data_IF_319215476990
#
_entry.id   IF_319215476990
#
_cell.length_a   1.000
_cell.length_b   1.000
_cell.length_c   1.000
_cell.angle_alpha   90.00
_cell.angle_beta   90.00
_cell.angle_gamma   90.00
#
_symmetry.space_group_name_H-M   'P 1'
#
loop_
_entity.id
_entity.type
_entity.pdbx_description
1 polymer ?
#
# COMPACT_ATOMS: atom_id res chain seq x y z
N UNK A 1 37.72 -0.63 33.96
CA UNK A 1 36.20 -0.42 34.42
C UNK A 1 36.40 0.92 35.02
N UNK A 2 35.33 1.53 34.19
CA UNK A 2 35.05 2.57 34.16
C UNK A 2 34.20 3.20 33.51
N UNK A 3 33.44 2.20 32.66
CA UNK A 3 33.13 2.40 30.92
C UNK A 3 31.42 1.69 31.49
N UNK A 4 31.38 1.16 33.09
CA UNK A 4 29.64 0.87 33.45
C UNK A 4 28.72 1.90 34.45
N UNK A 5 29.31 2.82 34.68
CA UNK A 5 28.51 3.93 35.77
C UNK A 5 28.01 4.91 34.94
N UNK A 6 28.29 5.09 33.69
CA UNK A 6 27.86 6.32 33.14
C UNK A 6 26.70 6.01 32.08
N UNK A 7 26.09 4.73 32.07
CA UNK A 7 25.01 4.19 31.11
C UNK A 7 24.14 4.10 32.62
N UNK A 8 24.03 3.60 33.54
CA UNK A 8 23.35 3.41 34.77
C UNK A 8 22.47 4.98 34.93
N UNK A 9 23.58 5.85 35.00
CA UNK A 9 22.48 7.20 35.39
C UNK A 9 21.53 7.78 34.24
N UNK A 10 21.92 7.56 33.09
CA UNK A 10 20.35 7.68 31.84
C UNK A 10 19.37 7.13 31.82
N UNK A 11 19.27 6.21 32.70
CA UNK A 11 18.18 5.07 32.52
C UNK A 11 16.60 5.73 33.78
N UNK A 12 17.38 6.17 34.88
CA UNK A 12 16.83 6.31 36.37
C UNK A 12 15.67 7.05 36.56
N UNK A 13 15.73 8.24 35.14
CA UNK A 13 14.25 9.06 34.81
C UNK A 13 13.52 9.89 34.10
N UNK A 14 12.76 8.22 33.42
CA UNK A 14 12.17 8.13 32.62
C UNK A 14 10.87 7.24 32.90
N UNK A 15 10.15 8.12 33.94
CA UNK A 15 8.42 7.94 33.50
C UNK A 15 7.83 9.11 32.96
N UNK A 16 5.89 8.21 32.57
CA UNK A 16 5.58 8.50 31.79
C UNK A 16 4.77 9.91 31.68
N UNK A 17 4.69 11.13 31.35
CA UNK A 17 3.55 12.17 31.06
C UNK A 17 3.12 12.57 29.72
N UNK A 18 1.96 12.31 29.72
CA UNK A 18 0.60 12.48 29.08
C UNK A 18 1.35 12.70 27.15
N UNK A 19 -0.11 12.64 26.57
CA UNK A 19 -0.46 12.59 25.50
C UNK A 19 -0.23 14.39 25.28
N UNK A 20 0.49 14.50 24.18
CA UNK A 20 -0.10 15.59 23.01
C UNK A 20 -0.86 15.50 22.46
N UNK A 21 -1.74 16.10 22.94
CA UNK A 21 -3.00 16.47 22.18
C UNK A 21 -1.91 17.42 20.53
N UNK A 22 -2.79 16.85 19.35
CA UNK A 22 -2.35 17.19 18.48
C UNK A 22 -2.88 19.02 18.46
N UNK A 23 -1.04 19.96 18.33
CA UNK A 23 -1.65 21.13 18.03
C UNK A 23 -1.66 21.65 16.81
N UNK A 24 -2.81 22.14 16.36
CA UNK A 24 -3.70 22.43 15.07
C UNK A 24 -3.27 24.09 14.89
N UNK A 25 -2.01 23.80 14.22
CA UNK A 25 -1.13 25.25 13.67
C UNK A 25 -1.98 25.53 12.45
N UNK A 26 -3.09 26.79 12.82
CA UNK A 26 -3.60 27.87 11.98
C UNK A 26 -2.25 28.38 11.41
N UNK A 27 -2.05 28.09 9.65
CA UNK A 27 -0.95 29.17 9.07
C UNK A 27 -1.51 30.30 9.07
N UNK A 28 -0.98 31.30 9.82
CA UNK A 28 -1.72 32.85 9.85
C UNK A 28 -0.33 33.27 8.65
N UNK A 29 -0.75 33.27 7.35
CA UNK A 29 0.09 34.07 6.19
C UNK A 29 -0.15 35.62 6.54
N UNK A 30 0.74 36.64 6.56
CA UNK A 30 1.05 37.52 6.80
C UNK A 30 0.66 38.92 7.88
N UNK A 31 1.77 39.11 8.13
CA UNK A 31 1.71 40.23 9.31
C UNK A 31 2.25 41.93 8.51
N UNK A 32 1.18 41.74 7.65
CA UNK A 32 1.30 43.63 7.01
C UNK A 32 0.69 44.13 7.88
N UNK A 33 1.08 45.56 9.03
CA UNK A 33 0.81 46.15 9.95
C UNK A 33 -0.49 46.78 9.08
N UNK A 34 -2.19 46.72 9.65
CA UNK A 34 -3.02 47.85 9.30
C UNK A 34 -2.96 48.87 9.67
N UNK A 35 -2.66 49.89 8.56
CA UNK A 35 -2.98 51.43 8.29
C UNK A 35 -4.23 51.81 9.80
N UNK A 36 -4.06 52.79 10.48
CA UNK A 36 -5.03 53.23 11.33
C UNK A 36 -6.20 53.48 11.06
N UNK A 37 -7.28 53.27 9.38
CA UNK A 37 -8.40 53.76 8.48
C UNK A 37 -8.75 52.32 8.46
N UNK A 38 -8.26 51.20 8.33
CA UNK A 38 -8.16 49.66 7.28
C UNK A 38 -9.46 49.17 9.00
N UNK A 39 -10.98 49.46 8.55
CA UNK A 39 -11.95 49.07 9.64
C UNK A 39 -11.47 47.59 9.28
N UNK A 40 -11.15 46.93 10.50
CA UNK A 40 -11.22 45.21 10.19
C UNK A 40 -12.23 44.76 10.14
N UNK A 41 -12.63 44.45 8.85
CA UNK A 41 -13.91 43.52 8.65
C UNK A 41 -13.61 42.26 8.87
N UNK A 42 -13.34 42.02 10.05
CA UNK A 42 -13.65 40.73 10.41
C UNK A 42 -14.93 40.15 10.42
N UNK A 43 -15.26 39.38 8.85
CA UNK A 43 -16.58 38.21 9.09
C UNK A 43 -16.69 37.48 9.96
N UNK A 44 -17.21 37.82 11.35
CA UNK A 44 -17.32 36.93 12.33
C UNK A 44 -17.47 35.53 11.64
N UNK A 45 -16.67 34.31 12.40
CA UNK A 45 -16.56 33.31 11.79
C UNK A 45 -18.21 32.43 11.65
N UNK A 46 -18.44 31.73 11.13
CA UNK A 46 -19.94 31.32 10.89
C UNK A 46 -20.13 30.56 12.30
N UNK A 47 -20.78 30.54 13.31
CA UNK A 47 -20.88 30.17 14.37
C UNK A 47 -21.38 28.76 14.09
N UNK A 48 -21.71 28.05 13.03
CA UNK A 48 -22.47 27.19 13.10
C UNK A 48 -21.48 26.14 12.21
N UNK A 49 -20.33 26.79 12.05
CA UNK A 49 -19.07 25.74 11.70
C UNK A 49 -18.44 26.09 13.04
N UNK A 50 -18.51 26.09 13.77
CA UNK A 50 -17.78 26.16 15.11
C UNK A 50 -18.78 25.29 16.82
N UNK A 51 -19.72 24.78 15.73
CA UNK A 51 -20.24 23.14 16.63
C UNK A 51 -19.62 22.11 16.43
N UNK A 52 -19.20 21.04 18.02
CA UNK A 52 -18.95 20.18 18.10
C UNK A 52 -19.21 19.29 17.09
N UNK A 53 -20.54 19.42 16.38
CA UNK A 53 -21.11 18.41 15.11
C UNK A 53 -20.59 18.75 13.79
N UNK A 54 -20.14 19.71 13.31
CA UNK A 54 -19.50 20.32 12.56
C UNK A 54 -18.06 20.08 12.75
N UNK A 55 -17.43 20.03 13.71
CA UNK A 55 -16.00 19.90 13.81
C UNK A 55 -15.74 18.26 13.17
N UNK A 56 -17.05 17.18 13.86
CA UNK A 56 -16.95 16.12 13.78
C UNK A 56 -17.42 15.45 12.43
N UNK A 57 -18.09 15.99 12.46
CA UNK A 57 -18.48 15.93 10.59
C UNK A 57 -17.41 16.19 9.49
N UNK A 58 -16.43 17.13 10.06
CA UNK A 58 -15.16 17.31 9.06
C UNK A 58 -13.98 16.90 9.40
N UNK A 59 -13.99 16.70 10.99
CA UNK A 59 -13.30 15.49 10.63
C UNK A 59 -13.02 13.89 10.28
N UNK A 60 -14.67 13.43 10.18
CA UNK A 60 -15.23 12.07 9.61
C UNK A 60 -14.61 12.13 8.21
N UNK A 61 -15.15 13.16 7.58
CA UNK A 61 -14.73 13.88 6.16
C UNK A 61 -13.48 13.66 5.97
N UNK A 62 -12.15 13.97 6.79
CA UNK A 62 -11.01 14.38 6.54
C UNK A 62 -10.11 12.61 6.48
N UNK A 63 -10.46 12.06 7.35
CA UNK A 63 -10.41 10.48 7.84
C UNK A 63 -10.92 9.66 6.54
N UNK A 64 -12.11 9.87 5.91
CA UNK A 64 -12.72 9.61 4.65
C UNK A 64 -11.87 9.38 3.92
N UNK A 65 -11.12 10.93 3.28
CA UNK A 65 -10.25 11.14 2.23
C UNK A 65 -8.66 10.77 2.56
N UNK A 66 -8.53 10.66 3.32
CA UNK A 66 -7.03 9.90 3.91
C UNK A 66 -7.30 8.39 3.94
N UNK A 67 -8.26 7.59 4.26
CA UNK A 67 -8.26 6.20 3.93
C UNK A 67 -8.68 5.77 2.72
N UNK A 68 -9.38 6.70 1.46
CA UNK A 68 -9.58 6.79 0.36
C UNK A 68 -8.14 6.61 -0.59
N UNK A 69 -7.14 7.68 0.07
CA UNK A 69 -5.99 7.77 -0.36
C UNK A 69 -5.35 6.52 -0.37
N UNK A 70 -5.29 5.68 0.75
CA UNK A 70 -4.44 4.85 1.44
C UNK A 70 -4.84 3.34 0.30
N UNK A 71 -6.24 3.17 0.11
CA UNK A 71 -6.56 2.32 -0.71
C UNK A 71 -5.92 2.67 -2.14
N UNK A 72 -6.01 3.78 -2.62
CA UNK A 72 -5.86 4.09 -4.13
C UNK A 72 -4.71 3.70 -4.04
N UNK A 73 -3.59 4.26 -3.21
CA UNK A 73 -2.56 3.99 -3.47
C UNK A 73 -2.68 2.54 -3.20
N UNK A 74 -3.20 1.71 -2.18
CA UNK A 74 -2.18 0.44 -2.00
C UNK A 74 -2.88 -0.43 -3.43
N UNK A 75 -4.05 -0.22 -4.02
CA UNK A 75 -4.51 -1.18 -5.01
C UNK A 75 -4.13 -0.89 -6.28
N UNK A 76 -3.43 0.58 -6.69
CA UNK A 76 -2.88 0.55 -7.80
C UNK A 76 -1.39 0.46 -7.91
N UNK A 77 -0.75 0.13 -6.71
CA UNK A 77 0.59 -0.25 -6.36
C UNK A 77 0.77 -2.09 -6.81
N UNK A 78 -0.62 -2.12 -5.81
CA UNK A 78 -0.51 -4.11 -6.78
C UNK A 78 -1.15 -4.38 -8.16
N UNK A 79 -1.91 -3.46 -8.65
CA UNK A 79 -2.24 -3.49 -10.06
C UNK A 79 -0.68 -3.39 -10.64
N UNK A 80 -0.26 -2.35 -10.60
CA UNK A 80 1.35 -2.46 -11.46
C UNK A 80 2.31 -2.98 -11.04
N UNK A 81 2.74 -3.56 -9.64
CA UNK A 81 3.56 -4.84 -9.49
C UNK A 81 3.38 -5.94 -10.06
N UNK A 82 1.74 -6.32 -9.99
CA UNK A 82 1.22 -7.70 -10.58
C UNK A 82 1.39 -7.54 -12.32
N UNK A 83 1.79 -6.69 -12.64
CA UNK A 83 1.89 -6.63 -14.35
C UNK A 83 3.39 -6.82 -14.52
N UNK A 84 3.94 -6.09 -14.12
CA UNK A 84 5.69 -6.14 -13.34
C UNK A 84 5.77 -8.25 -13.64
N UNK A 85 5.02 -8.53 -12.57
CA UNK A 85 5.31 -9.93 -12.11
C UNK A 85 4.83 -10.78 -13.08
N UNK A 86 4.02 -10.54 -13.83
CA UNK A 86 3.49 -11.47 -15.15
C UNK A 86 4.26 -11.14 -16.12
N UNK A 87 4.93 -9.95 -16.42
CA UNK A 87 6.17 -9.68 -17.13
C UNK A 87 7.42 -11.04 -17.19
N UNK A 88 7.76 -10.93 -15.99
CA UNK A 88 8.94 -11.95 -15.05
C UNK A 88 8.47 -13.05 -15.74
N UNK A 89 6.94 -13.29 -15.43
CA UNK A 89 6.81 -15.00 -15.37
C UNK A 89 6.76 -15.40 -17.12
N UNK A 90 6.29 -14.65 -17.98
CA UNK A 90 6.27 -14.53 -19.29
C UNK A 90 7.69 -14.62 -20.03
N UNK A 91 8.39 -14.09 -19.59
CA UNK A 91 10.18 -14.50 -19.27
C UNK A 91 10.72 -15.49 -19.23
N UNK A 92 10.57 -15.92 -17.90
CA UNK A 92 10.78 -16.91 -17.31
C UNK A 92 10.53 -18.34 -18.23
N UNK A 93 9.24 -18.07 -18.33
CA UNK A 93 8.55 -19.31 -19.43
C UNK A 93 9.36 -19.44 -20.36
N UNK A 94 9.78 -18.82 -21.20
CA UNK A 94 10.36 -18.46 -22.76
C UNK A 94 11.36 -18.89 -22.28
N UNK A 95 11.89 -18.47 -21.78
CA UNK A 95 13.61 -18.72 -20.82
C UNK A 95 13.45 -20.66 -20.60
N UNK A 96 12.53 -21.43 -20.15
CA UNK A 96 12.34 -22.30 -19.70
C UNK A 96 11.70 -23.19 -21.13
N UNK A 97 11.19 -22.78 -21.53
CA UNK A 97 10.70 -23.57 -23.22
C UNK A 97 12.51 -23.99 -24.03
N UNK A 98 12.71 -22.63 -24.02
CA UNK A 98 14.15 -23.03 -24.68
C UNK A 98 14.54 -23.63 -24.02
N UNK A 99 15.24 -24.11 -22.96
CA UNK A 99 15.99 -25.08 -22.20
C UNK A 99 15.25 -27.02 -22.73
N UNK A 100 13.89 -26.23 -22.69
CA UNK A 100 13.28 -28.39 -23.19
C UNK A 100 13.29 -28.49 -24.32
N UNK A 101 13.84 -27.86 -25.43
CA UNK A 101 14.02 -27.88 -26.38
C UNK A 101 15.24 -28.41 -26.80
N UNK A 102 16.41 -27.38 -26.11
CA UNK A 102 17.82 -27.24 -26.64
C UNK A 102 18.85 -27.13 -25.79
N UNK A 103 19.78 -28.17 -25.77
CA UNK A 103 20.79 -27.64 -24.56
C UNK A 103 21.09 -26.13 -24.57
N UNK A 104 21.15 -25.23 -23.42
CA UNK A 104 21.52 -24.12 -23.07
C UNK A 104 23.16 -23.88 -22.77
N UNK A 105 23.67 -22.59 -22.66
CA UNK A 105 24.78 -21.76 -22.30
C UNK A 105 25.17 -21.97 -20.47
N UNK A 106 25.65 -21.55 -20.12
CA UNK A 106 25.70 -21.41 -18.63
C UNK A 106 25.07 -19.67 -18.60
N UNK A 107 25.18 -18.78 -19.58
CA UNK A 107 24.63 -17.78 -19.67
C UNK A 107 23.45 -17.40 -19.61
N UNK A 108 22.76 -18.94 -20.41
CA UNK A 108 20.82 -18.60 -20.27
C UNK A 108 20.18 -19.11 -18.71
N UNK A 109 21.06 -19.60 -18.17
CA UNK A 109 20.92 -20.55 -16.92
C UNK A 109 20.91 -19.30 -16.08
N UNK A 110 22.02 -18.14 -16.05
CA UNK A 110 22.31 -17.62 -14.95
C UNK A 110 21.36 -16.06 -15.15
N UNK A 111 21.02 -16.17 -16.67
CA UNK A 111 19.71 -14.97 -16.81
C UNK A 111 18.40 -15.98 -16.47
N UNK A 112 18.27 -17.14 -16.10
CA UNK A 112 16.79 -17.76 -15.44
C UNK A 112 17.15 -17.50 -13.76
N UNK A 113 17.97 -17.49 -13.33
CA UNK A 113 18.47 -17.59 -11.96
C UNK A 113 17.75 -15.63 -11.74
N UNK A 114 18.58 -14.99 -12.81
CA UNK A 114 18.28 -13.67 -12.60
C UNK A 114 16.96 -13.86 -12.04
N UNK A 115 16.29 -13.29 -13.60
CA UNK A 115 15.16 -13.54 -13.46
C UNK A 115 14.12 -13.70 -12.47
N UNK A 116 14.32 -14.94 -12.02
CA UNK A 116 13.59 -16.37 -11.10
C UNK A 116 13.85 -15.39 -9.73
N UNK A 117 15.41 -14.75 -9.24
CA UNK A 117 14.98 -13.45 -7.86
C UNK A 117 14.00 -12.48 -8.27
N UNK A 118 13.90 -12.03 -9.18
CA UNK A 118 13.30 -10.50 -9.61
C UNK A 118 11.75 -10.87 -9.64
N UNK A 119 11.80 -11.70 -10.00
CA UNK A 119 10.10 -12.98 -10.53
C UNK A 119 9.85 -12.59 -8.32
N UNK A 120 10.51 -13.23 -7.80
CA UNK A 120 10.43 -13.90 -5.99
C UNK A 120 10.43 -12.30 -5.62
N UNK A 121 11.21 -11.55 -5.86
CA UNK A 121 11.65 -10.45 -5.38
C UNK A 121 9.71 -9.53 -5.61
N UNK A 122 9.59 -9.14 -6.33
CA UNK A 122 8.11 -9.01 -6.68
C UNK A 122 6.71 -9.45 -6.48
N UNK A 123 7.21 -10.78 -6.20
CA UNK A 123 5.87 -11.91 -5.47
C UNK A 123 5.76 -11.45 -4.34
N UNK A 124 7.19 -10.88 -3.49
CA UNK A 124 6.86 -11.01 -2.14
C UNK A 124 5.96 -9.01 -1.51
N UNK A 125 6.78 -8.23 -2.50
CA UNK A 125 6.24 -7.13 -2.35
C UNK A 125 4.43 -7.20 -2.66
N UNK A 126 4.23 -7.76 -3.93
CA UNK A 126 3.11 -8.27 -3.78
C UNK A 126 1.64 -8.33 -2.99
N UNK A 127 2.61 -9.66 -2.48
CA UNK A 127 1.98 -10.29 -0.84
C UNK A 127 2.17 -9.46 0.29
N UNK A 128 2.66 -8.76 0.70
CA UNK A 128 3.15 -7.66 1.50
C UNK A 128 1.75 -6.80 1.49
N UNK A 129 1.70 -5.89 0.05
CA UNK A 129 1.11 -5.14 -0.53
C UNK A 129 -0.87 -5.44 0.08
N UNK A 130 -0.85 -6.90 -0.62
CA UNK A 130 -2.30 -8.14 0.11
C UNK A 130 -2.64 -7.84 1.05
N UNK A 131 -1.72 -7.73 2.12
CA UNK A 131 -1.48 -7.28 3.24
C UNK A 131 -2.26 -6.51 4.11
N UNK A 132 -1.52 -5.10 3.40
CA UNK A 132 -1.96 -3.92 3.13
C UNK A 132 -3.65 -3.38 3.29
N UNK A 133 -3.81 -3.87 1.96
CA UNK A 133 -4.81 -4.12 1.28
C UNK A 133 -6.19 -4.02 2.13
N UNK A 134 -6.04 -5.26 3.02
CA UNK A 134 -6.86 -6.02 3.83
C UNK A 134 -7.31 -4.86 5.16
N UNK A 135 -5.81 -3.73 5.30
CA UNK A 135 -6.19 -3.03 6.38
C UNK A 135 -6.79 -1.51 5.62
N UNK A 136 -6.20 -1.21 4.83
CA UNK A 136 -6.64 -0.04 4.17
C UNK A 136 -8.13 -0.39 3.89
N UNK A 137 -9.20 -1.71 3.66
CA UNK A 137 -10.25 -1.90 3.35
C UNK A 137 -10.86 -1.71 4.61
N UNK A 138 -10.76 -2.38 6.08
CA UNK A 138 -10.83 -1.46 7.18
C UNK A 138 -10.87 -0.42 7.56
N UNK A 139 -10.41 0.52 7.36
CA UNK A 139 -9.90 1.74 7.51
C UNK A 139 -10.93 2.74 6.50
N UNK A 140 -10.84 2.42 5.19
CA UNK A 140 -12.25 3.08 4.71
C UNK A 140 -13.48 2.63 4.88
N UNK A 141 -13.89 1.22 5.04
CA UNK A 141 -15.30 0.61 6.27
C UNK A 141 -15.17 1.71 7.44
N UNK A 142 -14.55 1.46 8.76
CA UNK A 142 -14.37 2.39 9.51
C UNK A 142 -14.87 4.03 9.03
N UNK A 143 -14.33 4.44 8.25
CA UNK A 143 -14.58 5.80 8.12
C UNK A 143 -15.88 6.27 7.08
N UNK A 144 -15.95 5.41 6.45
CA UNK A 144 -17.48 5.28 5.62
C UNK A 144 -18.57 5.05 6.62
N UNK A 145 -18.70 4.11 7.96
CA UNK A 145 -19.91 4.38 8.72
C UNK A 145 -19.89 5.24 9.63
N UNK A 146 -18.80 5.95 9.82
CA UNK A 146 -18.56 7.25 10.26
C UNK A 146 -19.01 8.45 9.47
N UNK A 147 -19.31 8.47 8.39
CA UNK A 147 -19.36 9.74 7.53
C UNK A 147 -21.45 9.55 7.34
N UNK A 148 -21.35 8.35 7.77
CA UNK A 148 -23.00 7.72 7.73
C UNK A 148 -23.26 8.40 9.25
N UNK A 149 -22.96 8.08 10.09
CA UNK A 149 -23.61 8.74 11.36
C UNK A 149 -22.98 10.32 11.27
N UNK A 150 -22.86 11.04 10.66
CA UNK A 150 -22.56 12.23 10.58
C UNK A 150 -23.51 12.74 9.33
N UNK A 151 -24.42 12.11 8.91
CA UNK A 151 -25.44 12.45 7.80
C UNK A 151 -24.70 12.77 6.69
N UNK A 152 -23.86 12.03 6.41
CA UNK A 152 -23.03 12.33 4.66
C UNK A 152 -23.31 10.81 3.78
N UNK A 153 -24.77 10.72 3.80
CA UNK A 153 -25.20 9.49 2.85
C UNK A 153 -24.70 9.48 1.52
N UNK A 154 -24.57 10.01 0.67
CA UNK A 154 -24.17 10.54 -0.47
C UNK A 154 -22.67 10.21 -0.57
N UNK A 155 -21.74 10.74 0.06
CA UNK A 155 -20.41 10.31 0.83
C UNK A 155 -19.72 8.71 0.68
N UNK A 156 -20.90 8.44 1.60
CA UNK A 156 -20.69 7.12 1.94
C UNK A 156 -21.28 5.77 1.12
N UNK A 157 -22.25 6.21 -0.21
CA UNK A 157 -22.71 5.49 -1.20
C UNK A 157 -21.14 5.80 -2.17
N UNK A 158 -20.53 6.49 -2.15
CA UNK A 158 -19.18 6.65 -3.13
C UNK A 158 -18.11 6.09 -2.62
N UNK A 159 -17.72 6.42 -1.35
CA UNK A 159 -16.74 5.59 -0.51
C UNK A 159 -17.36 3.94 -1.04
N UNK A 160 -18.03 3.44 -0.40
CA UNK A 160 -18.68 2.08 -0.85
C UNK A 160 -18.81 1.10 -1.96
N UNK A 161 -18.79 2.04 -3.01
CA UNK A 161 -18.49 2.04 -4.53
C UNK A 161 -16.63 1.91 -4.92
N UNK A 162 -15.99 2.99 -4.53
CA UNK A 162 -14.71 2.89 -4.42
C UNK A 162 -14.07 1.15 -3.48
N UNK A 163 -14.70 1.23 -2.31
CA UNK A 163 -14.39 -0.04 -2.11
C UNK A 163 -14.37 -1.51 -2.75
N UNK A 164 -15.65 -1.32 -3.26
CA UNK A 164 -15.84 -3.13 -4.26
C UNK A 164 -15.01 -2.76 -5.35
N UNK A 165 -14.74 -1.51 -5.93
CA UNK A 165 -13.89 -1.67 -7.32
C UNK A 165 -13.02 -1.67 -7.38
N UNK A 166 -11.94 -1.43 -5.93
CA UNK A 166 -11.01 -1.77 -5.62
C UNK A 166 -10.61 -3.19 -5.18
N UNK A 167 -11.51 -3.51 -4.65
CA UNK A 167 -11.32 -4.96 -3.76
C UNK A 167 -11.25 -5.80 -5.48
N UNK A 168 -12.38 -5.71 -6.55
CA UNK A 168 -12.57 -6.24 -7.63
C UNK A 168 -11.32 -6.33 -8.33
N UNK A 169 -10.68 -5.15 -8.72
CA UNK A 169 -9.75 -5.16 -9.32
C UNK A 169 -8.02 -5.92 -8.63
N UNK A 170 -8.44 -5.85 -7.27
CA UNK A 170 -6.80 -6.25 -6.55
C UNK A 170 -7.47 -8.25 -7.04
N UNK A 171 -8.68 -8.78 -6.95
CA UNK A 171 -8.85 -10.18 -7.10
C UNK A 171 -8.56 -10.35 -8.56
N UNK A 172 -9.18 -9.53 -9.57
CA UNK A 172 -8.93 -9.69 -10.83
C UNK A 172 -7.45 -9.75 -10.89
N UNK A 173 -6.62 -9.23 -10.71
CA UNK A 173 -5.42 -9.08 -10.48
C UNK A 173 -4.37 -10.26 -10.08
N UNK A 174 -4.99 -10.84 -8.85
CA UNK A 174 -4.75 -11.95 -7.81
C UNK A 174 -5.03 -13.21 -8.93
N UNK A 175 -6.15 -13.31 -9.56
CA UNK A 175 -6.43 -14.43 -10.45
C UNK A 175 -5.90 -14.74 -11.40
N UNK A 176 -5.38 -13.33 -12.66
CA UNK A 176 -4.48 -13.66 -13.08
C UNK A 176 -2.97 -13.93 -12.92
N UNK A 177 -2.70 -13.49 -12.10
CA UNK A 177 -1.10 -14.12 -11.65
C UNK A 177 -1.26 -15.51 -11.53
N UNK A 178 -2.28 -16.18 -10.48
CA UNK A 178 -2.34 -17.45 -10.41
C UNK A 178 -2.60 -18.17 -11.55
N UNK A 179 -3.43 -17.73 -12.12
CA UNK A 179 -3.56 -18.36 -13.83
C UNK A 179 -1.90 -18.76 -14.54
N UNK A 180 -1.46 -17.71 -14.31
CA UNK A 180 0.04 -17.49 -15.48
C UNK A 180 0.65 -18.30 -14.21
N UNK A 181 1.38 -18.35 -13.41
CA UNK A 181 1.76 -19.40 -12.11
C UNK A 181 1.60 -20.48 -12.28
N UNK A 182 0.58 -20.95 -12.60
CA UNK A 182 0.13 -22.56 -13.15
C UNK A 182 0.82 -23.23 -14.49
N UNK A 183 0.65 -22.02 -15.18
CA UNK A 183 1.61 -22.10 -16.88
C UNK A 183 2.83 -22.21 -16.53
N UNK A 184 3.94 -21.46 -15.77
CA UNK A 184 5.19 -21.45 -15.30
C UNK A 184 5.42 -22.65 -14.36
N UNK A 185 4.53 -23.53 -13.72
CA UNK A 185 4.82 -24.39 -12.89
C UNK A 185 4.76 -25.40 -13.81
N UNK A 186 3.91 -26.18 -14.59
CA UNK A 186 3.51 -26.72 -15.95
C UNK A 186 5.04 -27.04 -16.67
N UNK A 187 5.65 -26.07 -17.14
CA UNK A 187 7.04 -25.73 -17.74
C UNK A 187 7.77 -26.17 -17.22
N UNK A 188 8.06 -25.82 -15.79
CA UNK A 188 9.05 -25.93 -14.96
C UNK A 188 9.00 -27.48 -14.29
N UNK A 189 7.87 -27.95 -13.94
CA UNK A 189 7.74 -29.65 -13.88
C UNK A 189 8.24 -30.28 -15.29
N UNK A 190 7.70 -30.17 -16.64
CA UNK A 190 8.45 -30.47 -17.42
C UNK A 190 10.07 -30.56 -18.05
N UNK A 191 10.54 -29.30 -17.74
CA UNK A 191 11.88 -28.98 -17.49
C UNK A 191 12.54 -30.12 -16.54
N UNK A 192 12.11 -30.47 -15.35
CA UNK A 192 12.83 -31.20 -13.75
C UNK A 192 12.61 -32.53 -14.79
N UNK A 193 11.21 -33.48 -15.69
CA UNK A 193 11.33 -34.60 -15.76
C UNK A 193 12.04 -35.06 -17.04
N UNK A 194 12.26 -34.12 -18.24
CA UNK A 194 13.54 -34.12 -19.69
C UNK A 194 14.73 -34.06 -18.92
N UNK A 195 14.90 -33.34 -17.76
CA UNK A 195 16.33 -33.32 -17.34
C UNK A 195 16.73 -34.55 -16.88
N UNK A 196 15.65 -34.97 -15.79
CA UNK A 196 16.07 -36.28 -15.18
C UNK A 196 16.05 -37.95 -16.06
N UNK A 197 15.11 -37.64 -17.17
CA UNK A 197 15.57 -38.69 -18.25
C UNK A 197 16.78 -38.71 -19.29
N UNK A 198 17.43 -37.64 -19.38
CA UNK A 198 18.99 -37.39 -20.28
C UNK A 198 19.88 -37.80 -19.20
N UNK A 199 19.54 -38.11 -17.76
CA UNK A 199 20.72 -38.28 -16.55
C UNK A 199 20.52 -39.73 -16.73
N UNK A 200 19.74 -40.46 -16.30
CA UNK A 200 19.30 -41.76 -16.58
C UNK A 200 19.32 -42.75 -18.16
N UNK A 201 19.51 -41.70 -18.96
CA UNK A 201 20.34 -42.99 -20.21
C UNK A 201 21.59 -42.66 -20.22
N UNK A 202 22.29 -41.70 -19.29
CA UNK A 202 23.95 -41.88 -19.34
C UNK A 202 24.36 -42.91 -18.48
#
# INVERSE_FOLDING_TARGET
>A
MAMRHIFRKLWDNIRPAMYTSGILIAHCTSCDKPGENDKLNLTSPDVNKLTREYMIKQSALDAANSATQVLTVTYVSIVGLSMEYRTLLNELISLLEVTVIRAVSDEHWDLIVTVRNEMQDTKEKITRLTTYMDYAHKMVISSAELCYMCGMDNLTDTLQQRIEDALNRVKEENDSNAKLERTYWRIQERCIKDTNKKTEEQ
#
